data_IF_848861961962
#
_entry.id   IF_848861961962
#
_cell.length_a   1.000
_cell.length_b   1.000
_cell.length_c   1.000
_cell.angle_alpha   90.00
_cell.angle_beta   90.00
_cell.angle_gamma   90.00
#
_symmetry.space_group_name_H-M   'P 1'
#
loop_
_entity.id
_entity.type
_entity.pdbx_description
1 polymer ?
#
# COMPACT_ATOMS: atom_id res chain seq x y z
N UNK A 1 12.45 -4.52 9.44
CA UNK A 1 12.01 -3.48 10.12
C UNK A 1 11.25 -2.69 8.93
N UNK A 2 9.95 -2.34 9.45
CA UNK A 2 8.95 -1.22 8.90
C UNK A 2 9.12 0.05 9.68
N UNK A 3 8.90 1.01 8.77
CA UNK A 3 9.08 2.91 9.16
C UNK A 3 8.15 2.91 8.26
N UNK A 4 7.12 4.03 9.07
CA UNK A 4 6.99 5.09 8.65
C UNK A 4 7.33 6.22 7.79
N UNK A 5 7.10 6.41 6.91
CA UNK A 5 7.52 8.10 6.13
C UNK A 5 7.59 8.92 6.60
N UNK A 6 8.99 9.88 6.67
CA UNK A 6 9.29 10.32 7.42
C UNK A 6 8.95 12.36 6.58
N UNK A 7 8.44 11.96 5.72
CA UNK A 7 8.77 13.02 4.63
C UNK A 7 9.83 13.70 4.22
N UNK A 8 10.92 12.69 4.45
CA UNK A 8 12.29 12.98 3.49
C UNK A 8 12.20 12.17 2.15
N UNK A 9 13.14 13.75 1.15
CA UNK A 9 13.44 13.25 0.01
C UNK A 9 13.72 11.72 -0.02
N UNK A 10 15.36 11.34 0.77
CA UNK A 10 15.43 10.30 0.74
C UNK A 10 14.72 8.76 0.83
N UNK A 11 13.52 9.11 1.74
CA UNK A 11 12.44 7.84 2.13
C UNK A 11 11.44 7.54 0.98
N UNK A 12 11.06 8.77 -0.21
CA UNK A 12 10.40 9.08 -1.05
C UNK A 12 11.34 8.32 -2.53
N UNK A 13 12.84 8.54 -2.44
CA UNK A 13 13.35 8.11 -3.38
C UNK A 13 13.69 6.49 -3.17
N UNK A 14 13.25 5.76 -1.72
CA UNK A 14 13.30 4.40 -1.82
C UNK A 14 12.28 4.10 -2.28
N UNK A 15 11.03 4.72 -1.64
CA UNK A 15 9.59 4.28 -2.39
C UNK A 15 9.59 4.13 -3.60
N UNK A 16 9.80 5.16 -4.16
CA UNK A 16 9.83 5.31 -5.75
C UNK A 16 10.77 4.40 -6.80
N UNK A 17 11.95 3.79 -5.64
CA UNK A 17 12.44 2.69 -6.14
C UNK A 17 11.86 1.50 -6.23
N UNK A 18 11.43 1.09 -5.59
CA UNK A 18 10.43 0.20 -5.07
C UNK A 18 9.21 -0.12 -5.96
N UNK A 19 8.80 1.39 -6.07
CA UNK A 19 7.37 1.26 -7.15
C UNK A 19 7.68 1.18 -8.82
N UNK A 20 8.82 1.60 -9.26
CA UNK A 20 9.20 1.35 -10.40
C UNK A 20 9.32 0.12 -10.94
N UNK A 21 9.84 -0.66 -9.77
CA UNK A 21 9.91 -2.09 -10.55
C UNK A 21 8.68 -3.17 -10.34
N UNK A 22 8.13 -2.61 -10.04
CA UNK A 22 6.18 -3.11 -9.86
C UNK A 22 4.92 -1.93 -10.94
N UNK A 23 5.18 -1.17 -10.87
CA UNK A 23 4.30 -0.22 -11.42
C UNK A 23 4.84 0.73 -12.31
N UNK A 24 3.73 1.44 -12.94
CA UNK A 24 4.30 2.87 -14.20
C UNK A 24 5.19 4.00 -13.34
N UNK A 25 6.09 4.04 -13.85
CA UNK A 25 7.05 5.21 -13.57
C UNK A 25 6.34 6.37 -13.15
N UNK A 26 6.46 6.87 -12.20
CA UNK A 26 6.51 8.38 -11.22
C UNK A 26 6.83 9.45 -12.40
N UNK A 27 5.95 10.30 -12.44
CA UNK A 27 6.69 11.74 -13.46
C UNK A 27 6.34 12.49 -12.03
N UNK A 28 6.19 12.74 -10.99
CA UNK A 28 5.93 13.75 -10.68
C UNK A 28 7.45 14.04 -9.77
N UNK A 29 7.97 15.24 -10.01
CA UNK A 29 9.17 16.34 -8.75
C UNK A 29 8.92 15.04 -7.17
N UNK A 30 9.93 14.69 -7.02
CA UNK A 30 10.35 13.93 -5.90
C UNK A 30 9.59 15.14 -4.20
N UNK A 31 9.81 16.62 -4.37
CA UNK A 31 9.61 17.58 -3.37
C UNK A 31 8.07 17.78 -3.22
N UNK A 32 7.11 17.43 -4.65
CA UNK A 32 6.05 17.89 -4.67
C UNK A 32 5.43 16.27 -3.60
N UNK A 33 5.92 15.35 -4.26
CA UNK A 33 5.34 14.20 -3.97
C UNK A 33 5.77 14.29 -2.43
N UNK A 34 6.35 14.26 -1.66
CA UNK A 34 7.10 14.49 -0.63
C UNK A 34 6.10 15.18 0.32
N UNK A 35 5.70 16.53 -0.10
CA UNK A 35 4.42 17.66 -0.10
C UNK A 35 3.18 17.10 -0.12
N UNK A 36 2.81 16.46 -0.94
CA UNK A 36 1.27 15.99 -1.23
C UNK A 36 1.46 14.77 -0.30
N UNK A 37 1.97 13.77 -0.26
CA UNK A 37 1.30 13.03 0.71
C UNK A 37 1.75 13.38 2.55
N UNK A 38 2.98 14.40 2.84
CA UNK A 38 2.43 15.04 3.95
C UNK A 38 1.40 15.80 4.27
N UNK A 39 0.57 16.35 3.51
CA UNK A 39 -0.86 17.11 3.48
C UNK A 39 -1.76 16.05 3.69
N UNK A 40 -1.23 14.93 3.47
CA UNK A 40 -2.87 13.89 3.38
C UNK A 40 -2.80 13.35 4.81
N UNK A 41 -3.39 14.11 5.53
CA UNK A 41 -3.65 12.98 6.85
C UNK A 41 -4.61 11.69 6.84
N UNK A 42 -4.68 10.88 5.82
CA UNK A 42 -5.81 10.59 5.88
C UNK A 42 -4.95 9.09 5.19
N UNK A 43 -3.63 9.38 4.86
CA UNK A 43 -2.87 8.81 4.09
C UNK A 43 -1.41 8.26 4.67
N UNK A 44 -0.78 7.32 4.78
CA UNK A 44 0.45 6.78 5.54
C UNK A 44 1.16 5.71 4.55
N UNK A 45 2.16 6.40 4.43
CA UNK A 45 3.41 5.20 3.75
C UNK A 45 4.06 4.79 4.76
N UNK A 46 4.50 3.24 4.34
CA UNK A 46 5.50 2.57 5.39
C UNK A 46 6.56 2.29 4.26
N UNK A 47 7.30 1.82 4.66
CA UNK A 47 8.74 1.05 3.66
C UNK A 47 9.49 0.02 4.96
N UNK A 48 9.40 -0.94 4.14
CA UNK A 48 10.13 -2.15 4.55
C UNK A 48 11.87 -2.09 4.17
N UNK A 49 12.35 -2.25 5.50
CA UNK A 49 13.95 -2.11 5.53
C UNK A 49 14.13 -3.88 6.06
N UNK A 50 15.07 -4.47 4.99
CA UNK A 50 16.25 -5.60 5.36
C UNK A 50 17.46 -5.24 5.24
N UNK A 51 18.28 -5.14 6.52
CA UNK A 51 19.72 -4.61 6.01
C UNK A 51 19.99 -3.20 5.48
N UNK A 52 18.92 -1.85 6.09
CA UNK A 52 19.13 -1.05 5.82
C UNK A 52 18.95 -0.90 4.23
N UNK A 53 18.72 -2.12 3.08
CA UNK A 53 17.97 -1.86 1.51
C UNK A 53 16.70 -1.59 1.69
N UNK A 54 15.67 -0.75 1.13
CA UNK A 54 14.32 -0.81 1.08
C UNK A 54 13.94 -2.32 -0.01
N UNK A 55 13.06 -2.79 0.60
CA UNK A 55 12.38 -4.06 -0.29
C UNK A 55 11.05 -4.05 -0.61
N UNK A 56 10.68 -3.11 0.13
CA UNK A 56 8.84 -3.34 0.18
C UNK A 56 8.35 -1.69 0.41
N UNK A 57 7.24 -2.07 0.41
CA UNK A 57 6.23 -0.13 0.36
C UNK A 57 4.50 -0.39 0.55
N UNK A 58 4.37 -0.23 1.85
CA UNK A 58 2.83 -0.16 1.66
C UNK A 58 2.22 1.15 1.92
N UNK A 59 0.83 1.64 1.35
CA UNK A 59 0.45 2.77 1.18
C UNK A 59 -0.86 2.88 1.80
N UNK A 60 -1.62 2.86 2.58
CA UNK A 60 -2.62 2.98 3.71
C UNK A 60 -3.69 4.40 3.50
N UNK A 61 -4.80 3.92 2.84
CA UNK A 61 -5.87 5.64 2.83
C UNK A 61 -6.72 4.89 3.73
N UNK A 62 -6.80 5.65 4.72
CA UNK A 62 -7.68 5.42 5.79
C UNK A 62 -9.43 6.27 5.33
N UNK A 63 -10.24 5.77 5.51
CA UNK A 63 -11.99 5.76 5.03
C UNK A 63 -12.99 6.40 6.43
N UNK A 64 -13.80 7.09 6.48
CA UNK A 64 -14.67 7.04 7.34
C UNK A 64 -15.94 7.27 6.61
N UNK A 65 -16.94 6.69 6.38
CA UNK A 65 -18.22 6.95 5.64
C UNK A 65 -19.38 6.63 6.41
N UNK A 66 -20.59 6.58 5.05
CA UNK A 66 -21.77 6.16 5.89
C UNK A 66 -22.27 4.51 5.65
N UNK A 67 -21.08 4.49 5.12
CA UNK A 67 -21.35 2.61 5.43
C UNK A 67 -19.84 1.89 6.11
N UNK A 68 -18.76 2.52 6.11
CA UNK A 68 -17.68 1.66 7.15
C UNK A 68 -17.07 2.94 7.75
N UNK A 69 -15.79 2.61 8.57
CA UNK A 69 -14.81 3.44 9.20
C UNK A 69 -13.70 1.83 9.05
N UNK A 70 -12.47 2.42 8.13
CA UNK A 70 -11.69 1.40 8.01
C UNK A 70 -10.52 1.93 7.20
N UNK A 71 -10.02 1.12 6.01
CA UNK A 71 -9.16 1.83 5.20
C UNK A 71 -9.10 1.20 4.02
N UNK A 72 -7.98 1.06 3.04
CA UNK A 72 -8.23 0.61 1.90
C UNK A 72 -6.33 0.79 1.67
N UNK A 73 -6.06 -0.37 1.67
CA UNK A 73 -4.47 -0.95 0.97
C UNK A 73 -4.54 -0.11 -0.52
N UNK A 74 -3.37 1.07 -0.93
CA UNK A 74 -4.02 1.21 -1.78
C UNK A 74 -2.59 1.15 -2.83
N UNK A 75 -1.78 0.68 -2.25
CA UNK A 75 -0.41 0.40 -2.81
C UNK A 75 0.38 -0.80 -1.70
N UNK A 76 0.65 -2.01 -2.29
CA UNK A 76 1.70 -2.25 -2.08
C UNK A 76 2.22 -3.08 -2.58
N UNK A 77 4.12 -3.14 -2.80
CA UNK A 77 4.69 -3.91 -3.41
C UNK A 77 6.16 -4.15 -2.65
N UNK A 78 6.45 -5.46 -3.57
CA UNK A 78 7.61 -6.06 -2.83
C UNK A 78 8.78 -6.40 -4.19
N UNK A 79 9.62 -5.93 -3.95
CA UNK A 79 10.79 -6.55 -5.22
C UNK A 79 10.96 -7.50 -5.42
N UNK A 80 11.10 -7.89 -6.75
CA UNK A 80 11.52 -9.22 -7.33
C UNK A 80 12.12 -10.14 -6.52
N UNK A 81 13.10 -9.82 -6.08
CA UNK A 81 14.18 -10.96 -5.33
C UNK A 81 13.56 -11.34 -4.11
N UNK A 82 12.84 -10.29 -3.36
CA UNK A 82 12.37 -10.50 -1.92
C UNK A 82 10.87 -11.07 -2.17
N UNK A 83 10.22 -11.76 -3.01
CA UNK A 83 9.11 -12.04 -2.99
C UNK A 83 9.08 -13.60 -2.68
N UNK A 84 7.93 -14.28 -2.60
CA UNK A 84 7.50 -15.60 -1.96
C UNK A 84 8.04 -15.85 -0.75
N UNK A 85 8.40 -14.84 0.16
CA UNK A 85 9.05 -14.89 1.22
C UNK A 85 8.18 -14.20 2.57
N UNK A 86 7.11 -13.82 2.32
CA UNK A 86 6.10 -13.59 3.13
C UNK A 86 5.80 -11.99 3.80
N UNK A 87 6.63 -11.37 2.99
CA UNK A 87 6.98 -9.76 3.42
C UNK A 87 5.64 -9.08 2.82
N UNK A 88 4.94 -9.80 1.89
CA UNK A 88 3.88 -8.65 1.74
C UNK A 88 2.68 -9.14 2.93
N UNK A 89 2.96 -10.74 3.30
CA UNK A 89 1.58 -11.04 4.16
C UNK A 89 2.11 -10.54 5.89
N UNK A 90 3.40 -9.66 5.42
CA UNK A 90 3.19 -9.27 7.03
C UNK A 90 2.99 -7.67 7.00
N UNK A 91 3.11 -6.93 5.72
CA UNK A 91 2.48 -5.51 5.52
C UNK A 91 1.04 -5.93 5.67
N UNK A 92 0.48 -6.39 5.26
CA UNK A 92 -0.87 -6.89 4.96
C UNK A 92 -1.31 -7.15 6.95
N UNK A 93 -0.59 -7.50 7.41
CA UNK A 93 -0.88 -7.97 8.69
C UNK A 93 -0.60 -6.68 9.86
N UNK A 94 0.38 -5.99 9.08
CA UNK A 94 1.01 -4.66 9.50
C UNK A 94 -0.05 -3.54 9.75
N UNK A 95 -0.82 -3.66 8.02
CA UNK A 95 -2.15 -2.74 8.08
C UNK A 95 -3.12 -3.41 8.81
N UNK A 96 -3.81 -4.51 8.78
CA UNK A 96 -4.43 -4.61 9.55
C UNK A 96 -4.42 -4.28 10.86
N UNK A 97 -3.28 -4.00 11.71
CA UNK A 97 -3.22 -3.55 13.09
C UNK A 97 -3.17 -2.29 13.11
N UNK A 98 -2.52 -1.39 12.20
CA UNK A 98 -2.72 0.38 12.24
C UNK A 98 -4.65 0.43 11.98
N UNK A 99 -5.10 -0.39 11.27
CA UNK A 99 -6.71 0.24 10.75
C UNK A 99 -7.29 -0.33 12.34
N UNK A 100 -6.82 -1.42 13.04
CA UNK A 100 -7.35 -1.81 14.51
C UNK A 100 -6.99 -0.78 15.57
N UNK A 101 -5.75 -0.16 15.77
CA UNK A 101 -5.41 1.11 16.40
C UNK A 101 -6.44 2.37 16.61
N UNK A 102 -7.15 2.27 15.02
CA UNK A 102 -7.93 3.84 14.73
C UNK A 102 -9.24 3.44 14.49
N UNK A 103 -9.26 2.22 15.30
CA UNK A 103 -10.48 1.48 15.79
C UNK A 103 -11.59 1.50 14.55
N UNK A 104 -10.94 0.80 13.37
CA UNK A 104 -11.46 0.77 12.41
C UNK A 104 -11.57 -0.79 11.99
N UNK A 105 -13.11 -1.33 11.40
CA UNK A 105 -13.60 -2.47 11.61
C UNK A 105 -13.49 -3.16 10.14
N UNK A 106 -12.93 -1.95 8.96
CA UNK A 106 -12.61 -2.93 7.46
C UNK A 106 -11.45 -2.57 7.27
N UNK A 107 -10.88 -3.28 6.37
CA UNK A 107 -9.77 -3.56 5.50
C UNK A 107 -10.03 -3.93 4.31
N UNK A 108 -9.81 -2.98 3.02
CA UNK A 108 -10.04 -3.26 1.68
C UNK A 108 -9.28 -3.08 0.86
N UNK A 109 -8.82 -3.77 -0.40
CA UNK A 109 -7.84 -3.96 -1.57
C UNK A 109 -8.08 -4.12 -2.65
N UNK A 110 -8.00 -3.44 -3.71
CA UNK A 110 -8.46 -3.94 -5.02
C UNK A 110 -6.94 -4.26 -5.72
N UNK A 111 -7.19 -5.41 -6.14
CA UNK A 111 -6.50 -6.45 -6.86
C UNK A 111 -7.18 -6.69 -8.63
N UNK A 112 -6.04 -6.40 -9.32
CA UNK A 112 -6.55 -6.35 -10.73
C UNK A 112 -6.32 -8.45 -11.03
N UNK A 113 -7.31 -8.52 -11.43
CA UNK A 113 -8.27 -10.05 -11.86
C UNK A 113 -7.22 -11.06 -11.96
N UNK A 114 -6.06 -10.40 -12.97
CA UNK A 114 -5.19 -10.99 -13.80
C UNK A 114 -3.74 -11.22 -12.92
N UNK A 115 -3.73 -10.27 -11.89
CA UNK A 115 -2.40 -10.47 -10.27
C UNK A 115 -3.48 -12.31 -9.72
N UNK A 116 -2.39 -12.85 -10.30
CA UNK A 116 -2.37 -14.17 -9.54
C UNK A 116 -2.32 -14.14 -8.71
N UNK A 117 -1.05 -13.57 -8.34
CA UNK A 117 0.23 -13.27 -7.26
C UNK A 117 -0.30 -12.56 -6.13
N UNK A 118 -1.12 -11.77 -6.35
CA UNK A 118 -1.55 -10.29 -5.23
C UNK A 118 -2.72 -10.94 -5.09
N UNK A 119 -3.98 -11.72 -5.33
CA UNK A 119 -4.74 -12.27 -5.21
C UNK A 119 -4.45 -13.28 -4.01
N UNK A 120 -3.34 -14.48 -4.52
CA UNK A 120 -2.80 -15.42 -3.35
C UNK A 120 -2.59 -14.70 -2.14
N UNK A 121 -2.04 -13.79 -2.43
CA UNK A 121 -1.16 -13.00 -1.05
C UNK A 121 -2.57 -12.85 -0.53
N UNK A 122 -3.67 -12.31 -0.61
CA UNK A 122 -4.77 -11.59 0.27
C UNK A 122 -5.40 -12.48 0.68
N UNK A 123 -5.63 -13.46 -0.39
CA UNK A 123 -6.50 -15.05 0.20
C UNK A 123 -5.68 -15.49 1.49
N UNK A 124 -4.43 -15.73 1.17
CA UNK A 124 -3.40 -16.16 2.75
C UNK A 124 -3.28 -15.16 3.27
N UNK A 125 -4.32 -14.07 3.68
CA UNK A 125 -3.99 -13.08 4.62
C UNK A 125 -5.48 -13.33 5.06
N UNK A 126 -6.25 -14.19 4.64
CA UNK A 126 -7.63 -14.28 4.86
C UNK A 126 -8.62 -12.84 4.81
N UNK A 127 -8.28 -12.19 3.54
CA UNK A 127 -9.38 -11.18 3.62
C UNK A 127 -9.91 -12.37 1.92
N UNK A 128 -11.22 -12.18 1.57
CA UNK A 128 -12.72 -12.44 1.36
C UNK A 128 -12.75 -11.87 -0.22
N UNK A 129 -13.25 -12.44 -1.64
CA UNK A 129 -13.41 -11.92 -2.55
C UNK A 129 -14.58 -11.77 -2.04
N UNK A 130 -14.75 -10.08 -3.19
CA UNK A 130 -16.56 -9.35 -3.22
C UNK A 130 -17.71 -10.60 -3.62
N UNK A 131 -18.44 -11.00 -3.23
CA UNK A 131 -19.60 -11.19 -4.18
C UNK A 131 -19.47 -10.59 -5.11
N UNK A 132 -19.58 -9.08 -5.41
CA UNK A 132 -19.98 -8.09 -6.44
C UNK A 132 -18.78 -7.83 -7.45
N UNK A 133 -18.94 -7.78 -8.92
CA UNK A 133 -17.99 -7.32 -9.34
C UNK A 133 -18.14 -5.96 -9.41
N UNK A 134 -16.85 -5.03 -9.73
CA UNK A 134 -17.16 -3.73 -9.96
C UNK A 134 -15.97 -3.23 -11.30
N UNK A 135 -16.54 -2.34 -11.53
CA UNK A 135 -15.89 -1.62 -13.08
C UNK A 135 -14.95 -0.46 -12.62
N UNK A 136 -13.91 -0.07 -12.72
CA UNK A 136 -12.95 1.14 -12.64
C UNK A 136 -13.42 1.74 -13.66
N UNK A 137 -13.91 3.23 -12.78
CA UNK A 137 -14.03 4.21 -14.33
C UNK A 137 -13.33 5.37 -13.97
N UNK A 138 -12.43 5.65 -15.43
CA UNK A 138 -11.32 6.97 -14.62
C UNK A 138 -11.85 7.98 -15.88
N UNK A 139 -11.15 9.13 -15.60
CA UNK A 139 -11.83 9.99 -16.41
C UNK A 139 -10.18 11.43 -16.04
N UNK A 140 -9.63 11.53 -17.08
CA UNK A 140 -8.49 12.79 -16.58
C UNK A 140 -8.89 13.92 -16.82
N UNK A 141 -8.75 14.64 -16.12
CA UNK A 141 -8.82 16.26 -15.90
C UNK A 141 -7.54 17.24 -15.97
#
# INVERSE_FOLDING_TARGET
MIKEFDGSRKMMEDIIYIDSKSFKDIDSDIDELCERIKKNKQYELFIKYIQNIPVAYLGILYMSNLHYDGAWIDLIAVVEEHRNKGIGRELLKFAENKVKEKKGTVLTGLVRKDNVSSSTMFLNSNFKPSEKDFILYLKDI
#
